data_IF_894373117994
#
_entry.id   IF_894373117994
#
_cell.length_a   1.000
_cell.length_b   1.000
_cell.length_c   1.000
_cell.angle_alpha   90.00
_cell.angle_beta   90.00
_cell.angle_gamma   90.00
#
_symmetry.space_group_name_H-M   'P 1'
#
loop_
_entity.id
_entity.type
_entity.pdbx_description
1 polymer ?
#
# COMPACT_ATOMS: atom_id res chain seq x y z
N UNK A 1 -18.49 -10.46 -46.18
CA UNK A 1 -17.79 -11.33 -44.94
C UNK A 1 -17.12 -10.73 -44.40
N UNK A 2 -17.82 -10.75 -42.77
CA UNK A 2 -17.12 -9.89 -41.61
C UNK A 2 -15.64 -10.78 -41.28
N UNK A 3 -14.78 -10.07 -40.97
CA UNK A 3 -13.48 -10.80 -39.96
C UNK A 3 -13.33 -9.57 -38.55
N UNK A 4 -14.06 -10.17 -37.80
CA UNK A 4 -13.43 -10.50 -36.65
C UNK A 4 -12.94 -9.32 -35.85
N UNK A 5 -13.13 -8.42 -35.01
CA UNK A 5 -12.25 -7.40 -34.35
C UNK A 5 -11.40 -8.34 -33.18
N UNK A 6 -10.17 -7.58 -33.15
CA UNK A 6 -8.69 -8.03 -31.98
C UNK A 6 -8.14 -7.27 -31.24
N UNK A 7 -8.03 -7.24 -30.24
CA UNK A 7 -7.53 -6.73 -29.20
C UNK A 7 -7.75 -5.47 -28.45
N UNK A 8 -9.20 -5.61 -27.78
CA UNK A 8 -9.39 -4.62 -26.73
C UNK A 8 -9.62 -5.11 -25.31
N UNK A 9 -8.70 -6.43 -25.05
CA UNK A 9 -8.39 -7.09 -23.79
C UNK A 9 -6.93 -6.81 -22.70
N UNK A 10 -6.53 -5.90 -23.20
CA UNK A 10 -4.97 -5.93 -22.56
C UNK A 10 -5.05 -4.85 -21.94
N UNK A 11 -5.24 -3.83 -22.14
CA UNK A 11 -5.13 -2.52 -21.26
C UNK A 11 -5.27 -2.24 -20.00
N UNK A 12 -6.64 -2.75 -19.36
CA UNK A 12 -7.49 -2.35 -18.20
C UNK A 12 -6.94 -2.75 -16.75
N UNK A 13 -6.02 -3.97 -17.05
CA UNK A 13 -4.92 -4.63 -15.41
C UNK A 13 -4.39 -3.86 -15.75
N UNK A 14 -3.20 -2.74 -16.53
CA UNK A 14 -1.75 -2.33 -16.27
C UNK A 14 -2.34 -0.77 -15.92
N UNK A 15 -3.84 -0.52 -15.89
CA UNK A 15 -4.04 1.19 -15.54
C UNK A 15 -3.91 1.28 -14.09
N UNK A 16 -4.03 0.38 -12.82
CA UNK A 16 -4.20 0.47 -11.72
C UNK A 16 -2.82 0.82 -10.81
N UNK A 17 -1.94 -0.26 -10.94
CA UNK A 17 -0.32 0.25 -10.20
C UNK A 17 -0.17 1.66 -10.54
N UNK A 18 -0.07 1.61 -11.67
CA UNK A 18 0.71 3.10 -12.31
C UNK A 18 -0.23 3.97 -11.93
N UNK A 19 -1.41 4.02 -12.12
CA UNK A 19 -2.51 5.03 -11.93
C UNK A 19 -2.28 5.40 -9.77
N UNK A 20 -2.46 4.03 -9.13
CA UNK A 20 -1.89 4.67 -8.01
C UNK A 20 -0.54 5.10 -7.58
N UNK A 21 0.51 4.38 -7.76
CA UNK A 21 1.66 5.47 -8.45
C UNK A 21 1.86 6.65 -8.18
N UNK A 22 1.42 6.80 -9.71
CA UNK A 22 1.49 8.30 -9.50
C UNK A 22 0.74 9.23 -8.78
N UNK A 23 -0.85 8.82 -8.82
CA UNK A 23 -1.33 9.62 -7.21
C UNK A 23 -0.51 10.30 -6.29
N UNK A 24 0.22 8.98 -5.65
CA UNK A 24 1.08 9.03 -4.78
C UNK A 24 2.35 10.22 -5.07
N UNK A 25 2.95 10.19 -5.89
CA UNK A 25 4.10 10.93 -6.42
C UNK A 25 3.34 12.21 -6.06
N UNK A 26 2.45 12.81 -7.05
CA UNK A 26 1.43 13.65 -7.01
C UNK A 26 1.17 14.56 -5.39
N UNK A 27 0.66 13.71 -4.57
CA UNK A 27 0.38 13.79 -3.29
C UNK A 27 1.53 13.98 -2.61
N UNK A 28 2.91 13.14 -2.84
CA UNK A 28 3.81 13.60 -2.14
C UNK A 28 4.37 14.85 -2.58
N UNK A 29 4.00 15.47 -3.60
CA UNK A 29 4.48 17.01 -4.32
C UNK A 29 3.50 17.96 -2.98
N UNK A 30 2.31 17.42 -3.36
CA UNK A 30 1.26 18.33 -2.32
C UNK A 30 2.02 18.55 -1.23
N UNK A 31 2.67 17.70 -0.33
CA UNK A 31 3.00 17.44 0.79
C UNK A 31 3.84 18.13 1.24
N UNK A 32 4.67 18.19 0.01
CA UNK A 32 5.88 18.84 0.01
C UNK A 32 6.10 20.36 -0.14
N UNK A 33 5.39 20.43 -0.80
CA UNK A 33 5.43 21.88 -0.91
C UNK A 33 4.13 22.59 0.52
N UNK A 34 3.47 22.18 1.02
CA UNK A 34 2.56 22.07 2.31
C UNK A 34 3.43 22.44 3.42
N UNK A 35 4.43 21.05 3.56
CA UNK A 35 5.28 21.57 4.61
C UNK A 35 6.46 22.53 4.62
N UNK A 36 7.33 22.61 3.17
CA UNK A 36 8.33 24.19 2.94
C UNK A 36 7.22 24.92 3.31
N UNK A 37 6.14 25.63 2.84
CA UNK A 37 5.68 26.51 2.81
C UNK A 37 4.72 26.70 4.71
N UNK A 38 4.82 25.56 5.70
CA UNK A 38 4.45 25.78 6.78
C UNK A 38 5.95 26.23 7.36
N UNK A 39 7.23 25.49 7.50
CA UNK A 39 8.43 25.96 7.61
C UNK A 39 8.89 27.31 7.50
N UNK A 40 8.23 27.78 6.18
CA UNK A 40 8.58 29.17 5.91
C UNK A 40 7.91 30.21 6.65
N UNK A 41 6.44 30.22 7.01
CA UNK A 41 5.90 30.70 7.85
C UNK A 41 6.16 30.35 9.07
N UNK A 42 6.54 29.40 9.69
CA UNK A 42 7.33 29.33 11.12
C UNK A 42 8.41 30.32 11.48
N UNK A 43 9.08 30.41 10.40
CA UNK A 43 10.05 31.60 10.77
C UNK A 43 10.19 32.89 10.49
N UNK A 44 9.05 33.15 10.16
CA UNK A 44 8.67 34.76 10.45
C UNK A 44 7.64 35.15 12.09
N UNK A 45 7.70 36.44 12.30
CA UNK A 45 7.41 36.43 13.78
C UNK A 45 5.88 36.44 13.81
N UNK A 46 4.68 36.22 15.02
CA UNK A 46 3.87 36.19 15.20
C UNK A 46 2.63 36.88 14.26
N UNK A 47 3.01 38.72 14.30
CA UNK A 47 2.49 39.15 14.30
C UNK A 47 2.88 39.98 12.79
N UNK A 48 3.44 39.09 11.74
CA UNK A 48 3.19 39.23 10.35
C UNK A 48 2.24 38.79 9.89
N UNK A 49 1.37 39.76 9.73
CA UNK A 49 0.86 39.84 8.34
C UNK A 49 1.11 39.27 6.88
N UNK A 50 0.29 38.80 6.36
CA UNK A 50 0.91 37.38 5.15
C UNK A 50 -0.77 37.44 4.31
N UNK A 51 -0.50 37.36 2.73
CA UNK A 51 -1.12 37.44 2.18
C UNK A 51 -1.90 35.97 1.35
N UNK A 52 -3.07 35.54 1.71
CA UNK A 52 -3.50 34.83 0.84
C UNK A 52 -3.80 34.67 -0.10
N UNK A 53 -3.80 33.71 -1.27
CA UNK A 53 -3.84 33.79 -2.74
C UNK A 53 -5.48 33.17 -2.91
N UNK A 54 -6.29 33.63 -3.26
CA UNK A 54 -7.83 33.16 -4.04
C UNK A 54 -8.00 33.80 -5.20
N UNK A 55 -7.73 32.61 -5.71
CA UNK A 55 -7.91 32.97 -7.70
C UNK A 55 -6.71 33.71 -7.86
N UNK A 56 -7.40 34.60 -8.01
CA UNK A 56 -6.33 35.99 -8.56
C UNK A 56 -6.28 36.68 -7.96
N UNK A 57 -7.12 37.28 -6.72
CA UNK A 57 -7.21 37.78 -5.88
C UNK A 57 -6.22 37.82 -4.25
N UNK A 58 -5.22 38.99 -3.79
CA UNK A 58 -4.86 38.62 -2.34
C UNK A 58 -5.33 39.26 -1.32
N UNK A 59 -5.63 38.57 -0.23
CA UNK A 59 -6.37 38.99 0.94
C UNK A 59 -5.45 38.64 2.01
N UNK A 60 -5.11 39.78 2.76
CA UNK A 60 -4.74 40.14 4.27
C UNK A 60 -5.32 38.92 5.51
N UNK A 61 -4.60 38.07 5.78
CA UNK A 61 -4.53 36.88 6.91
C UNK A 61 -3.37 37.32 7.55
N UNK A 62 -4.40 36.61 9.27
CA UNK A 62 -2.73 36.57 10.49
C UNK A 62 -2.27 35.16 9.84
N UNK A 63 -1.11 35.60 9.99
CA UNK A 63 -0.12 34.05 9.65
C UNK A 63 -0.56 32.76 10.22
N UNK A 64 -0.95 32.79 11.35
CA UNK A 64 -1.59 31.89 12.12
C UNK A 64 -2.52 30.91 11.07
N UNK A 65 -3.75 31.99 10.33
CA UNK A 65 -4.51 30.94 9.72
C UNK A 65 -4.21 30.56 8.31
N UNK A 66 -2.51 30.92 7.64
CA UNK A 66 -2.33 30.60 7.37
C UNK A 66 -1.69 29.15 7.39
N UNK A 67 -0.69 29.21 8.63
CA UNK A 67 -0.23 28.22 9.33
C UNK A 67 -1.53 26.80 9.60
N UNK A 68 -2.27 27.05 10.29
CA UNK A 68 -3.37 25.76 10.59
C UNK A 68 -4.08 25.60 8.98
N UNK A 69 -4.00 25.80 7.77
CA UNK A 69 -4.73 25.98 6.68
C UNK A 69 -3.52 25.09 5.98
N UNK A 70 -2.01 25.04 6.18
CA UNK A 70 -1.17 24.27 5.71
C UNK A 70 -0.66 22.91 6.49
N UNK A 71 -0.91 23.37 7.88
CA UNK A 71 -1.28 21.84 8.94
C UNK A 71 -2.58 21.09 8.50
N UNK A 72 -3.34 21.33 8.29
CA UNK A 72 -4.39 20.31 7.83
C UNK A 72 -4.40 19.43 6.23
N UNK A 73 -3.86 21.02 5.33
CA UNK A 73 -3.42 20.37 3.82
C UNK A 73 -2.39 19.24 3.84
N UNK A 74 -1.43 19.12 4.83
CA UNK A 74 -0.10 17.93 4.85
C UNK A 74 -0.88 17.31 5.98
N UNK A 75 -1.71 16.82 6.54
CA UNK A 75 -2.91 15.90 7.16
C UNK A 75 -3.34 15.32 6.22
N UNK A 76 -4.16 16.01 5.83
CA UNK A 76 -4.77 15.34 4.55
C UNK A 76 -4.28 14.95 3.23
N UNK A 77 -3.38 15.22 3.32
CA UNK A 77 -2.10 14.43 1.90
C UNK A 77 -1.75 13.23 2.61
N UNK A 78 -1.06 13.15 3.82
CA UNK A 78 -0.20 11.97 4.69
C UNK A 78 -1.27 11.22 4.72
N UNK A 79 -2.71 11.45 4.91
CA UNK A 79 -3.55 10.35 5.37
C UNK A 79 -3.80 9.63 3.99
N UNK A 80 -4.20 10.86 3.07
CA UNK A 80 -4.30 10.31 1.54
C UNK A 80 -3.18 9.50 0.92
N UNK A 81 -2.15 9.60 1.51
CA UNK A 81 -0.71 8.64 0.88
C UNK A 81 -0.96 7.37 1.44
N UNK A 82 -0.74 7.58 2.87
CA UNK A 82 -1.25 6.33 3.56
C UNK A 82 -2.64 5.44 3.46
N UNK A 83 -3.41 5.35 2.77
CA UNK A 83 -4.73 5.03 2.31
C UNK A 83 -4.15 4.48 1.19
N UNK A 84 -3.82 5.32 -0.01
CA UNK A 84 -3.12 4.61 -1.38
C UNK A 84 -1.75 3.69 -1.11
N UNK A 85 -1.26 3.36 0.12
CA UNK A 85 -0.19 3.46 -0.17
C UNK A 85 -0.63 1.88 0.95
N UNK A 86 -1.59 1.80 1.23
CA UNK A 86 -2.30 0.39 2.16
C UNK A 86 -3.17 0.08 1.42
N UNK A 87 -3.82 0.61 0.09
CA UNK A 87 -4.31 -0.24 -1.27
C UNK A 87 -3.62 -1.07 -2.10
N UNK A 88 -2.00 -0.87 -1.99
CA UNK A 88 -1.15 -1.55 -2.32
C UNK A 88 -0.71 -2.82 -1.86
N UNK A 89 -0.60 -2.94 -0.72
CA UNK A 89 -0.11 -3.46 0.67
C UNK A 89 -1.42 -5.21 0.81
N UNK A 90 -2.50 -4.05 0.87
CA UNK A 90 -3.71 -5.37 1.73
C UNK A 90 -3.36 -6.85 0.66
N UNK A 91 -3.59 -6.80 -0.53
CA UNK A 91 -3.78 -8.02 -1.48
C UNK A 91 -2.24 -8.81 -0.65
N UNK A 92 -1.48 -8.40 -0.89
CA UNK A 92 0.33 -9.44 -0.04
C UNK A 92 0.10 -9.96 0.80
N UNK A 93 -0.63 -8.75 1.82
CA UNK A 93 -1.02 -9.44 3.41
C UNK A 93 -1.89 -10.06 3.62
N UNK A 94 -3.17 -10.15 2.79
CA UNK A 94 -4.15 -11.07 2.76
C UNK A 94 -3.63 -12.87 2.17
N UNK A 95 -2.65 -12.86 1.18
CA UNK A 95 -2.18 -13.89 1.18
C UNK A 95 -1.17 -14.34 1.94
N UNK A 96 -0.71 -13.26 2.44
CA UNK A 96 0.41 -14.09 3.38
C UNK A 96 -0.39 -15.09 4.44
N UNK A 97 -1.48 -14.46 5.10
CA UNK A 97 -2.24 -14.46 6.66
C UNK A 97 -3.09 -16.08 5.39
N UNK A 98 -3.77 -16.04 4.55
CA UNK A 98 -4.11 -17.37 4.21
C UNK A 98 -3.50 -18.35 3.71
N UNK A 99 -1.97 -18.12 3.16
CA UNK A 99 -0.98 -19.17 3.58
C UNK A 99 -0.33 -19.76 4.74
N UNK A 100 -0.24 -18.88 5.21
CA UNK A 100 0.19 -19.06 7.16
C UNK A 100 -1.28 -19.58 7.51
N UNK A 101 -2.60 -19.38 7.48
CA UNK A 101 -3.52 -20.50 7.73
C UNK A 101 -3.51 -22.15 7.20
N UNK A 102 -3.29 -22.05 6.20
CA UNK A 102 -3.36 -23.23 5.34
C UNK A 102 -2.30 -24.24 5.85
N UNK A 103 -0.99 -23.55 6.01
CA UNK A 103 -0.06 -24.24 6.87
C UNK A 103 -0.45 -24.61 8.39
N UNK A 104 -0.51 -23.75 8.72
CA UNK A 104 -0.76 -24.24 10.64
C UNK A 104 -2.12 -25.12 10.32
N UNK A 105 -2.94 -24.92 10.23
CA UNK A 105 -3.83 -26.14 9.79
C UNK A 105 -3.16 -27.32 9.24
N UNK A 106 -2.93 -27.90 8.47
CA UNK A 106 -2.13 -28.74 7.87
C UNK A 106 -1.45 -29.35 9.19
N UNK A 107 -0.05 -28.40 9.52
CA UNK A 107 0.10 -28.99 10.85
C UNK A 107 0.15 -29.56 12.10
N UNK A 108 -1.31 -28.89 12.52
CA UNK A 108 -2.20 -29.82 13.19
C UNK A 108 -2.91 -30.87 13.23
N UNK A 109 -2.92 -30.88 11.42
CA UNK A 109 -3.40 -32.46 11.49
C UNK A 109 -2.86 -33.60 10.87
N UNK A 110 -1.37 -33.43 11.01
CA UNK A 110 -0.29 -33.91 11.08
C UNK A 110 -0.17 -34.55 12.58
N UNK A 111 -0.11 -33.95 13.66
CA UNK A 111 0.42 -33.74 15.24
C UNK A 111 -1.11 -34.92 15.83
N UNK A 112 -2.24 -34.84 15.06
CA UNK A 112 -3.54 -35.51 15.83
C UNK A 112 -3.12 -37.18 15.78
N UNK A 113 -2.21 -37.54 15.11
CA UNK A 113 -1.89 -39.30 14.34
C UNK A 113 -0.87 -39.99 14.73
N UNK A 114 -1.10 -40.46 16.05
CA UNK A 114 -0.44 -41.62 16.83
C UNK A 114 1.16 -40.93 17.82
N UNK A 115 1.19 -41.46 18.78
CA UNK A 115 2.53 -41.43 19.75
C UNK A 115 4.00 -41.96 18.45
N UNK A 116 4.74 -41.78 18.65
CA UNK A 116 6.07 -41.60 18.26
C UNK A 116 6.40 -41.70 16.93
N UNK A 117 5.94 -41.10 15.83
CA UNK A 117 6.18 -40.61 14.53
C UNK A 117 6.23 -39.25 14.68
N UNK A 118 6.47 -38.40 14.98
CA UNK A 118 6.30 -36.89 13.92
C UNK A 118 6.56 -36.82 12.21
N UNK A 119 5.68 -37.33 11.75
CA UNK A 119 5.78 -36.62 10.16
C UNK A 119 5.70 -35.16 10.47
N UNK A 120 7.16 -34.56 9.56
CA UNK A 120 6.68 -33.47 9.07
C UNK A 120 6.29 -33.21 8.11
N UNK A 121 5.38 -32.61 6.79
CA UNK A 121 5.27 -32.61 5.75
C UNK A 121 5.34 -30.98 5.36
N UNK A 122 6.51 -30.63 4.60
CA UNK A 122 6.44 -29.38 4.47
C UNK A 122 6.51 -28.67 3.30
N UNK A 123 5.17 -28.18 2.59
CA UNK A 123 5.20 -28.20 1.21
C UNK A 123 5.67 -26.72 0.96
N UNK A 124 6.44 -26.66 0.02
CA UNK A 124 7.33 -25.82 -0.56
C UNK A 124 6.22 -25.63 -1.42
N UNK A 125 5.78 -24.42 -1.59
CA UNK A 125 5.11 -23.54 -2.75
C UNK A 125 6.28 -22.92 -3.80
N UNK A 126 6.86 -23.61 -4.79
CA UNK A 126 7.65 -23.00 -6.13
C UNK A 126 7.38 -22.74 -7.34
N UNK A 127 6.49 -21.59 -6.82
CA UNK A 127 6.02 -20.69 -8.15
C UNK A 127 5.56 -19.76 -8.02
N UNK A 128 5.71 -18.49 -9.10
CA UNK A 128 5.16 -16.82 -9.08
C UNK A 128 3.66 -17.09 -9.52
N UNK A 129 3.43 -18.03 -10.33
CA UNK A 129 2.36 -18.16 -11.23
C UNK A 129 0.96 -18.93 -10.62
N UNK A 130 0.06 -18.66 -10.56
CA UNK A 130 -0.81 -19.20 -9.49
C UNK A 130 -1.47 -20.41 -10.18
N UNK A 131 -1.25 -21.16 -11.69
CA UNK A 131 -1.48 -22.13 -12.44
C UNK A 131 -0.64 -23.79 -12.78
N UNK A 132 0.27 -23.49 -11.60
CA UNK A 132 1.31 -24.67 -11.80
C UNK A 132 2.30 -24.58 -10.34
N UNK A 133 1.23 -25.51 -9.10
CA UNK A 133 1.48 -25.47 -8.02
C UNK A 133 2.54 -26.79 -7.92
N UNK A 134 3.98 -27.16 -8.43
CA UNK A 134 4.68 -27.73 -8.15
C UNK A 134 5.00 -27.76 -6.31
N UNK A 135 4.59 -28.56 -5.91
CA UNK A 135 4.91 -29.13 -4.23
C UNK A 135 6.08 -30.53 -4.60
N UNK A 136 6.99 -30.07 -3.94
CA UNK A 136 7.86 -30.76 -3.33
C UNK A 136 7.75 -31.14 -2.15
N UNK A 137 7.61 -32.64 -1.80
CA UNK A 137 7.25 -33.20 -0.36
C UNK A 137 8.39 -33.60 0.27
N UNK A 138 8.77 -32.83 1.32
CA UNK A 138 10.31 -33.41 2.09
C UNK A 138 9.91 -33.43 3.47
N UNK A 139 10.47 -35.00 3.93
CA UNK A 139 10.22 -35.40 5.05
C UNK A 139 11.33 -35.66 5.94
N UNK A 140 11.34 -34.56 7.11
CA UNK A 140 11.90 -34.87 8.29
C UNK A 140 11.38 -35.86 9.05
N UNK A 141 12.38 -36.74 9.83
CA UNK A 141 11.73 -37.48 10.82
C UNK A 141 13.11 -37.10 12.01
N UNK A 142 12.30 -36.40 12.88
CA UNK A 142 12.80 -35.71 14.40
C UNK A 142 12.48 -36.59 15.50
N UNK A 143 14.11 -37.78 15.84
CA UNK A 143 14.01 -38.43 17.12
C UNK A 143 13.48 -37.56 18.39
N UNK A 144 13.40 -38.25 19.18
CA UNK A 144 13.03 -37.39 20.24
C UNK A 144 14.48 -37.34 20.96
#
# INVERSE_FOLDING_TARGET
MEVAGGRKGAEEGQMTAVGVQNQVRNKEGDRKRAYLTLEELQQLSDDTNTYKSIGRTFVLEPKSVLMEEQEQKLKDSETAIASLQVSSFVPLVNLLTHVFTILSSKIEVMNAGSAHMYFVEVFICNSSAFHNLNYTKVYYVVPV
#
